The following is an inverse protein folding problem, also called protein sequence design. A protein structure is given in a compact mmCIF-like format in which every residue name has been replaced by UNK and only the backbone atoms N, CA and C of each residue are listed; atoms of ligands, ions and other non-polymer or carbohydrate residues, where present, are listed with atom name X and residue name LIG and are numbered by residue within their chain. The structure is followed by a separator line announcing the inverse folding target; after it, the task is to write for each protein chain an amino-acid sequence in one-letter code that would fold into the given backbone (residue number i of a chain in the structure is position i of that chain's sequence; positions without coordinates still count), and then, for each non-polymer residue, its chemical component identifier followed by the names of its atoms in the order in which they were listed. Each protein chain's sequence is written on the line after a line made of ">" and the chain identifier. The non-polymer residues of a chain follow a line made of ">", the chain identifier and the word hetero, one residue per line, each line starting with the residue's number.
data_IF_040663900978
#
_entry.id   IF_040663900978
#
_cell.length_a   1.000
_cell.length_b   1.000
_cell.length_c   1.000
_cell.angle_alpha   90.00
_cell.angle_beta   90.00
_cell.angle_gamma   90.00
#
_symmetry.space_group_name_H-M   'P 1'
#
loop_
_entity.id
_entity.type
_entity.pdbx_description
1 polymer ?
#
# COMPACT_ATOMS: atom_id res chain seq x y z
N UNK A 1 -18.09 -13.82 21.43
CA UNK A 1 -17.02 -12.71 20.71
C UNK A 1 -18.24 -11.80 19.90
N UNK A 2 -18.12 -11.02 19.89
CA UNK A 2 -19.34 -9.92 19.56
C UNK A 2 -18.80 -9.96 17.92
N UNK A 3 -20.04 -9.12 17.46
CA UNK A 3 -19.79 -9.72 15.37
C UNK A 3 -19.27 -8.70 15.15
N UNK A 4 -18.90 -7.21 16.04
CA UNK A 4 -17.91 -6.43 14.87
C UNK A 4 -16.37 -7.47 15.44
N UNK A 5 -16.06 -7.92 16.36
CA UNK A 5 -15.27 -8.81 16.04
C UNK A 5 -14.56 -9.90 15.11
N UNK A 6 -15.77 -10.41 15.17
CA UNK A 6 -16.20 -11.89 14.32
C UNK A 6 -15.96 -11.42 12.81
N UNK A 7 -16.15 -9.55 12.60
CA UNK A 7 -15.81 -9.26 10.79
C UNK A 7 -14.74 -8.73 10.93
N UNK A 8 -14.15 -7.66 11.77
CA UNK A 8 -13.41 -6.87 11.71
C UNK A 8 -12.18 -6.81 12.60
N UNK A 9 -11.79 -7.85 13.53
CA UNK A 9 -10.71 -8.39 14.09
C UNK A 9 -9.32 -8.46 12.91
N UNK A 10 -8.48 -8.06 13.39
CA UNK A 10 -6.83 -8.85 12.99
C UNK A 10 -6.44 -9.30 14.11
N UNK A 11 -7.05 -9.71 15.11
CA UNK A 11 -6.10 -10.46 16.28
C UNK A 11 -5.77 -11.58 15.46
N UNK A 12 -4.43 -12.31 15.44
CA UNK A 12 -3.65 -13.34 15.15
C UNK A 12 -3.51 -13.61 13.73
N UNK A 13 -3.75 -12.11 13.00
CA UNK A 13 -3.04 -12.03 11.94
C UNK A 13 -1.05 -11.23 11.96
N UNK A 14 -0.47 -11.77 10.82
CA UNK A 14 0.75 -11.41 10.76
C UNK A 14 1.00 -10.89 9.78
N UNK A 15 0.86 -8.97 9.46
CA UNK A 15 0.78 -8.66 8.22
C UNK A 15 2.49 -7.93 7.87
N UNK A 16 2.78 -7.67 6.66
CA UNK A 16 3.88 -6.96 6.05
C UNK A 16 3.25 -5.59 5.66
N UNK A 17 4.10 -4.28 6.02
CA UNK A 17 3.80 -3.39 4.83
C UNK A 17 5.16 -3.26 4.89
N UNK A 18 5.06 -2.95 4.01
CA UNK A 18 6.50 -2.09 3.01
C UNK A 18 6.39 -0.84 2.78
N UNK A 19 7.59 -0.26 2.93
CA UNK A 19 7.48 1.39 2.47
C UNK A 19 6.48 2.40 3.68
N UNK A 20 6.84 1.96 5.25
CA UNK A 20 6.28 1.93 6.39
C UNK A 20 6.97 2.87 7.07
N UNK A 21 8.19 3.62 7.06
CA UNK A 21 8.87 4.56 7.75
C UNK A 21 8.37 5.80 8.10
N UNK A 22 7.35 5.85 7.57
CA UNK A 22 6.56 7.52 7.25
C UNK A 22 5.26 7.45 6.59
N UNK A 23 4.71 8.77 6.86
CA UNK A 23 3.46 9.14 6.02
C UNK A 23 2.39 7.71 5.88
N UNK A 24 1.68 7.74 4.45
CA UNK A 24 0.78 6.82 4.50
C UNK A 24 1.12 5.19 4.78
N UNK A 25 2.29 4.72 4.48
CA UNK A 25 2.90 3.47 5.00
C UNK A 25 2.71 3.45 6.18
N UNK A 26 3.23 4.49 7.35
CA UNK A 26 3.10 4.07 8.95
C UNK A 26 2.14 4.51 9.58
N UNK A 27 1.22 4.95 8.89
CA UNK A 27 -0.12 5.14 9.08
C UNK A 27 -1.07 4.32 9.09
N UNK A 28 -0.98 3.35 8.08
CA UNK A 28 -1.36 1.59 7.85
C UNK A 28 -0.75 1.06 8.96
N UNK A 29 0.52 0.69 8.79
CA UNK A 29 0.65 -0.24 9.87
C UNK A 29 0.55 0.32 11.47
N UNK A 30 0.42 1.13 11.89
CA UNK A 30 0.20 1.95 13.02
C UNK A 30 -1.44 1.17 13.32
N UNK A 31 -1.89 1.32 12.33
CA UNK A 31 -4.07 0.92 12.38
C UNK A 31 -3.92 -0.13 12.60
N UNK A 32 -3.42 -1.04 11.67
CA UNK A 32 -3.83 -2.21 11.80
C UNK A 32 -2.99 -3.03 12.65
N UNK A 33 -2.17 -2.62 13.13
CA UNK A 33 -1.59 -3.11 14.54
C UNK A 33 -2.36 -2.52 15.99
N UNK A 34 -2.77 -1.54 15.82
CA UNK A 34 -3.92 -1.19 16.84
C UNK A 34 -5.04 -2.14 16.33
N UNK A 35 -5.71 -2.16 15.66
CA UNK A 35 -6.88 -3.29 15.25
C UNK A 35 -5.92 -4.82 14.96
N UNK A 36 -5.41 -4.99 15.95
CA UNK A 36 -4.81 -6.51 16.26
C UNK A 36 -4.15 -6.73 15.68
N UNK A 37 -3.28 -6.63 14.82
CA UNK A 37 -2.41 -7.38 14.03
C UNK A 37 -0.91 -7.72 14.15
N UNK A 38 -0.46 -8.58 14.76
CA UNK A 38 0.94 -8.75 14.45
C UNK A 38 1.65 -7.50 13.10
N UNK A 39 2.63 -6.17 13.32
CA UNK A 39 2.87 -5.82 12.01
C UNK A 39 4.06 -5.76 11.52
N UNK A 40 4.70 -5.90 10.55
CA UNK A 40 6.11 -5.68 10.14
C UNK A 40 6.01 -4.36 9.42
N UNK A 41 6.70 -3.46 10.11
CA UNK A 41 6.63 -2.28 8.94
C UNK A 41 8.12 -2.07 8.62
N UNK A 42 8.18 -2.60 7.26
CA UNK A 42 9.36 -2.58 6.39
C UNK A 42 9.88 -1.18 5.65
N UNK A 43 11.46 -1.36 6.11
CA UNK A 43 11.75 0.25 4.98
C UNK A 43 13.19 0.73 4.87
N UNK A 44 13.77 0.72 3.91
CA UNK A 44 15.19 1.09 4.17
C UNK A 44 15.83 1.79 5.45
N UNK A 45 15.44 2.21 5.81
CA UNK A 45 16.28 2.48 7.36
C UNK A 45 15.61 1.99 8.78
N UNK A 46 14.47 1.32 8.56
CA UNK A 46 14.33 0.47 9.55
C UNK A 46 13.67 1.13 10.54
N UNK A 47 13.36 2.33 10.90
CA UNK A 47 12.88 3.21 12.06
C UNK A 47 11.86 4.12 11.24
N UNK A 48 11.49 4.58 12.24
CA UNK A 48 10.49 5.77 11.71
C UNK A 48 11.47 7.32 11.59
N UNK A 49 11.05 7.68 10.30
CA UNK A 49 11.64 9.04 9.70
C UNK A 49 10.78 9.95 9.94
N UNK A 50 9.64 10.09 10.45
CA UNK A 50 9.49 11.47 11.18
C UNK A 50 8.63 11.32 12.12
N UNK A 51 8.56 12.47 12.98
CA UNK A 51 7.80 12.51 14.58
C UNK A 51 6.58 12.19 14.51
N UNK A 52 6.26 11.11 15.39
CA UNK A 52 4.84 10.51 15.48
C UNK A 52 4.26 11.36 16.28
N UNK A 53 2.88 11.52 16.74
CA UNK A 53 2.25 11.60 17.56
C UNK A 53 1.38 10.62 18.56
N UNK A 54 1.20 9.81 17.09
CA UNK A 54 0.56 8.79 17.89
C UNK A 54 1.53 7.51 18.18
N UNK A 55 0.82 6.90 19.56
CA UNK A 55 1.72 6.03 20.07
C UNK A 55 1.43 4.71 19.58
N UNK A 56 3.35 4.07 19.56
CA UNK A 56 3.55 2.97 18.60
C UNK A 56 3.05 1.57 19.63
N UNK A 57 2.38 0.74 18.78
CA UNK A 57 1.35 -0.48 19.56
C UNK A 57 2.92 -1.39 19.80
N UNK A 58 2.38 -2.18 21.06
CA UNK A 58 3.70 -2.69 21.18
C UNK A 58 3.98 -4.13 19.89
N UNK A 59 2.93 -4.54 19.30
CA UNK A 59 2.55 -5.54 18.37
C UNK A 59 3.52 -4.88 16.75
N UNK A 60 4.10 -3.65 16.84
CA UNK A 60 4.05 -3.21 15.67
C UNK A 60 5.79 -3.20 15.80
N UNK A 61 6.71 -4.19 14.82
CA UNK A 61 7.94 -4.21 14.95
C UNK A 61 8.76 -3.60 13.36
N UNK A 62 9.30 -3.02 13.82
CA UNK A 62 10.28 -2.09 12.52
C UNK A 62 11.77 -2.89 11.96
N UNK A 63 11.48 -2.85 10.81
CA UNK A 63 12.65 -4.18 10.10
C UNK A 63 13.09 -3.32 8.89
N UNK A 64 14.73 -3.40 8.88
CA UNK A 64 15.19 -2.56 7.68
C UNK A 64 14.64 -3.58 6.00
N UNK A 65 14.49 -2.71 5.38
CA UNK A 65 14.33 -3.55 3.77
C UNK A 65 14.83 -2.92 2.91
N UNK A 66 15.28 -2.99 1.91
CA UNK A 66 15.33 -2.47 0.66
C UNK A 66 14.55 -3.14 -0.23
N UNK A 67 13.09 -2.84 -0.64
CA UNK A 67 12.48 -3.81 -1.62
C UNK A 67 12.66 -4.00 -3.38
N UNK A 68 13.90 -3.19 -3.58
CA UNK A 68 14.29 -3.48 -4.41
C UNK A 68 15.91 -4.46 -4.38
N UNK A 69 16.21 -4.78 -3.82
CA UNK A 69 16.59 -6.16 -3.30
C UNK A 69 16.18 -7.03 -2.98
N UNK A 70 16.06 -7.85 -4.46
CA UNK A 70 15.30 -9.28 -4.34
C UNK A 70 16.01 -10.45 -3.56
N UNK A 71 17.07 -10.51 -3.38
CA UNK A 71 17.54 -10.94 -2.35
C UNK A 71 17.82 -10.74 -0.62
N UNK A 72 17.56 -9.53 -0.28
CA UNK A 72 17.16 -9.18 0.65
C UNK A 72 15.28 -9.12 1.38
N UNK A 73 14.77 -9.06 0.31
CA UNK A 73 13.20 -9.29 0.16
C UNK A 73 13.24 -11.27 0.57
N UNK A 74 14.05 -12.02 -0.33
CA UNK A 74 13.64 -13.39 -0.29
C UNK A 74 14.33 -13.62 1.36
N UNK A 75 15.27 -12.96 2.40
CA UNK A 75 15.68 -13.33 3.52
C UNK A 75 14.56 -12.94 4.41
N UNK A 76 14.12 -11.30 4.27
CA UNK A 76 13.90 -10.84 5.27
C UNK A 76 12.38 -11.80 5.60
N UNK A 77 11.70 -11.44 4.06
CA UNK A 77 10.36 -12.31 4.10
C UNK A 77 10.55 -13.90 4.80
N UNK A 78 11.64 -14.68 4.79
CA UNK A 78 11.66 -16.23 4.85
C UNK A 78 11.86 -16.02 6.55
N UNK A 79 12.86 -15.04 7.16
CA UNK A 79 13.00 -14.77 8.44
C UNK A 79 11.47 -14.60 9.19
N UNK A 80 10.91 -13.50 8.61
CA UNK A 80 9.10 -13.53 9.52
C UNK A 80 8.58 -13.96 9.05
N UNK A 81 7.94 -15.06 8.12
CA UNK A 81 7.26 -16.12 8.11
C UNK A 81 7.54 -17.46 8.16
N UNK A 82 9.20 -17.97 8.85
CA UNK A 82 9.26 -18.75 9.46
C UNK A 82 9.42 -18.99 10.90
N UNK A 83 9.43 -17.87 11.47
CA UNK A 83 8.67 -16.95 12.84
C UNK A 83 7.49 -17.45 13.09
N UNK A 84 6.60 -16.56 12.34
CA UNK A 84 5.59 -16.01 12.86
C UNK A 84 4.10 -16.53 11.64
N UNK A 85 4.42 -16.90 10.19
CA UNK A 85 4.04 -16.90 8.87
C UNK A 85 3.73 -15.36 8.71
N UNK A 86 3.23 -15.61 7.25
CA UNK A 86 2.61 -14.20 6.33
C UNK A 86 1.31 -14.72 6.39
N UNK A 87 0.13 -13.81 6.84
CA UNK A 87 -1.21 -13.60 6.26
C UNK A 87 -1.74 -12.81 5.26
N UNK A 88 -0.78 -11.64 5.84
CA UNK A 88 -1.22 -10.11 4.65
C UNK A 88 -0.13 -9.52 4.14
N UNK A 89 0.12 -9.32 2.86
CA UNK A 89 1.21 -8.29 2.40
C UNK A 89 0.83 -6.98 2.00
N UNK A 90 1.07 -6.17 2.55
CA UNK A 90 0.49 -4.53 2.04
C UNK A 90 2.37 -3.68 1.51
N UNK A 91 1.81 -4.37 -0.40
CA UNK A 91 2.69 -3.20 -0.88
C UNK A 91 2.61 -2.14 -1.06
N UNK A 92 3.14 -1.33 0.06
CA UNK A 92 2.84 0.25 0.16
C UNK A 92 4.02 1.13 -0.48
N UNK A 93 4.93 0.65 -0.46
CA UNK A 93 6.38 1.32 -1.08
C UNK A 93 6.50 1.56 -2.30
N UNK A 94 6.75 3.20 -2.79
CA UNK A 94 6.56 3.31 -3.60
C UNK A 94 7.47 5.09 -4.05
N UNK A 95 7.57 5.44 -5.05
CA UNK A 95 8.49 7.05 -5.42
C UNK A 95 7.78 7.44 -6.68
N UNK A 96 7.98 8.79 -7.06
CA UNK A 96 7.99 9.52 -7.71
C UNK A 96 9.19 10.68 -8.05
N UNK A 97 9.35 11.13 -8.86
CA UNK A 97 9.77 12.30 -9.69
C UNK A 97 9.22 12.74 -10.74
N UNK A 98 8.98 14.00 -10.73
CA UNK A 98 8.30 15.52 -11.50
C UNK A 98 9.29 15.65 -12.53
N UNK A 99 9.25 15.08 -13.77
CA UNK A 99 10.44 15.45 -14.77
C UNK A 99 8.92 15.21 -16.20
N UNK A 100 9.26 16.73 -16.95
CA UNK A 100 8.62 16.50 -18.24
C UNK A 100 9.22 15.25 -19.04
N UNK A 101 8.24 14.51 -20.11
CA UNK A 101 8.30 13.67 -20.09
C UNK A 101 9.71 13.48 -20.95
N UNK A 102 9.60 14.29 -22.06
CA UNK A 102 11.52 14.27 -23.01
C UNK A 102 12.43 14.94 -22.04
N UNK A 103 12.41 15.07 -21.26
CA UNK A 103 13.77 14.75 -20.23
C UNK A 103 13.73 14.00 -18.87
N UNK A 104 12.86 12.96 -19.29
CA UNK A 104 12.96 11.56 -18.40
C UNK A 104 14.05 10.93 -18.95
N UNK A 105 15.29 10.57 -17.56
CA UNK A 105 16.17 9.61 -17.96
C UNK A 105 15.74 8.34 -17.98
N UNK A 106 16.70 7.63 -18.33
CA UNK A 106 16.85 5.73 -18.16
C UNK A 106 16.86 5.61 -16.99
N UNK A 107 17.61 6.27 -16.15
CA UNK A 107 17.46 5.84 -15.10
C UNK A 107 16.78 6.25 -13.93
N UNK A 108 16.15 7.49 -14.60
CA UNK A 108 14.67 7.77 -13.33
C UNK A 108 13.51 6.32 -13.34
N UNK A 109 13.55 6.52 -15.06
CA UNK A 109 12.63 5.48 -15.52
C UNK A 109 12.90 4.31 -15.07
N UNK A 110 14.06 3.57 -14.86
CA UNK A 110 13.96 2.56 -14.09
C UNK A 110 13.90 2.21 -13.02
N UNK A 111 14.38 3.64 -12.15
CA UNK A 111 14.19 3.56 -10.79
C UNK A 111 12.75 3.44 -10.26
N UNK A 112 12.07 4.27 -10.50
CA UNK A 112 10.58 4.55 -10.29
C UNK A 112 9.57 2.97 -10.66
N UNK A 113 10.35 2.27 -11.78
CA UNK A 113 9.43 0.81 -12.12
C UNK A 113 10.35 -0.21 -11.08
N UNK A 114 11.67 -0.26 -10.68
CA UNK A 114 12.08 -0.85 -10.46
C UNK A 114 11.22 -1.00 -8.66
N UNK A 115 10.94 0.43 -8.18
CA UNK A 115 10.34 -0.18 -6.55
C UNK A 115 8.55 -0.03 -7.14
N UNK A 116 8.34 0.50 -7.67
CA UNK A 116 6.86 0.60 -8.02
C UNK A 116 6.14 -0.23 -8.49
N UNK A 117 6.50 -1.38 -9.75
CA UNK A 117 6.25 -2.14 -10.46
C UNK A 117 6.87 -3.39 -9.91
N UNK A 118 8.18 -3.30 -10.25
CA UNK A 118 8.99 -5.10 -9.97
C UNK A 118 9.60 -5.29 -8.59
N UNK A 119 9.28 -4.26 -7.62
CA UNK A 119 9.43 -4.80 -6.51
C UNK A 119 7.77 -5.44 -5.69
N UNK A 120 6.77 -4.84 -5.73
CA UNK A 120 5.78 -5.23 -5.94
C UNK A 120 5.65 -6.65 -6.21
N UNK A 121 6.37 -6.97 -7.14
CA UNK A 121 5.83 -8.13 -7.86
C UNK A 121 6.84 -9.31 -6.67
N UNK A 122 8.16 -8.86 -6.68
CA UNK A 122 9.44 -9.80 -5.62
C UNK A 122 8.71 -10.17 -4.77
N UNK A 123 8.02 -9.02 -3.72
CA UNK A 123 7.54 -9.32 -2.38
C UNK A 123 6.23 -10.27 -2.60
N UNK A 124 5.57 -9.94 -3.37
CA UNK A 124 4.14 -10.79 -3.36
C UNK A 124 5.05 -12.70 -3.59
N UNK A 125 5.84 -12.90 -4.53
CA UNK A 125 6.51 -14.00 -4.42
C UNK A 125 7.23 -14.33 -3.39
N UNK A 126 8.08 -13.74 -2.46
CA UNK A 126 7.98 -13.97 -1.55
C UNK A 126 7.70 -13.92 -0.35
N UNK A 127 6.80 -13.68 -0.20
CA UNK A 127 5.34 -14.40 0.51
C UNK A 127 4.35 -14.72 0.48
N UNK A 128 4.22 -15.90 -0.91
CA UNK A 128 3.50 -16.40 -1.29
C UNK A 128 3.29 -17.85 -0.55
N UNK A 129 4.83 -18.13 -0.18
CA UNK A 129 4.60 -19.93 0.30
C UNK A 129 4.07 -19.58 1.63
N UNK A 130 4.35 -18.48 2.23
CA UNK A 130 3.44 -18.29 3.46
C UNK A 130 2.06 -17.83 3.51
N UNK A 131 1.57 -17.27 2.68
CA UNK A 131 0.51 -16.76 2.30
C UNK A 131 -0.40 -18.16 2.40
N UNK A 132 -0.18 -18.92 1.40
CA UNK A 132 -0.60 -20.38 0.94
C UNK A 132 -0.91 -20.52 2.11
N UNK A 133 -0.35 -20.95 2.87
CA UNK A 133 -0.14 -21.77 4.15
C UNK A 133 -1.38 -21.48 5.40
N UNK A 134 -1.67 -19.77 5.45
CA UNK A 134 -2.23 -18.90 6.43
C UNK A 134 -3.66 -19.77 6.43
N UNK A 135 -3.88 -19.68 7.97
CA UNK A 135 -4.93 -20.02 8.40
C UNK A 135 -6.44 -18.65 8.21
N UNK A 136 -6.14 -18.12 7.96
CA UNK A 136 -6.82 -16.65 7.84
C UNK A 136 -7.34 -16.44 6.41
N UNK A 137 -6.66 -17.41 5.57
CA UNK A 137 -7.03 -16.69 3.94
C UNK A 137 -5.53 -15.46 3.15
N UNK A 138 -4.48 -15.80 2.91
CA UNK A 138 -3.47 -15.15 2.64
C UNK A 138 -4.32 -14.26 1.88
N UNK A 139 -3.72 -12.58 1.74
CA UNK A 139 -4.16 -11.70 1.12
C UNK A 139 -3.02 -10.77 0.76
N UNK A 140 -2.90 -10.14 -0.44
CA UNK A 140 -2.16 -8.95 -0.75
C UNK A 140 -2.61 -7.79 -0.74
N UNK A 141 -2.60 -6.59 -0.67
CA UNK A 141 -2.70 -5.12 -0.62
C UNK A 141 -2.15 -4.57 -1.63
N UNK A 142 -2.35 -4.37 -2.77
CA UNK A 142 -1.83 -3.65 -3.45
C UNK A 142 -1.84 -1.78 -3.73
N UNK A 143 -0.77 -0.89 -2.84
CA UNK A 143 -0.86 0.35 -3.25
C UNK A 143 -0.72 0.75 -4.18
N UNK A 144 -2.21 1.21 -5.16
CA UNK A 144 -2.23 1.66 -6.54
C UNK A 144 -2.05 3.43 -6.73
N UNK A 145 -2.72 3.93 -6.96
CA UNK A 145 -2.94 5.83 -7.04
C UNK A 145 -4.11 5.60 -8.08
N UNK A 146 -4.65 7.07 -7.96
CA UNK A 146 -5.66 7.87 -8.85
C UNK A 146 -4.70 7.66 -10.13
N UNK A 147 -3.30 8.04 -10.71
CA UNK A 147 -2.55 7.81 -11.78
C UNK A 147 -2.63 6.65 -12.66
N UNK A 148 -3.22 5.36 -11.78
CA UNK A 148 -3.18 4.15 -12.70
C UNK A 148 -4.58 4.41 -13.87
N UNK A 149 -5.45 5.45 -13.58
CA UNK A 149 -6.54 5.55 -14.05
C UNK A 149 -6.54 6.97 -15.12
N UNK A 150 -5.86 7.95 -13.99
CA UNK A 150 -6.02 9.18 -14.67
C UNK A 150 -4.53 9.62 -15.44
N UNK A 151 -4.16 10.74 -16.46
CA UNK A 151 -2.73 11.33 -16.51
C UNK A 151 -2.72 12.17 -15.87
N UNK A 152 -1.42 12.19 -15.63
CA UNK A 152 -0.92 13.47 -14.31
C UNK A 152 0.34 13.65 -15.53
N UNK A 153 0.63 15.03 -15.45
CA UNK A 153 1.74 15.79 -16.15
C UNK A 153 2.98 15.66 -15.29
N UNK A 154 4.02 15.14 -15.77
CA UNK A 154 5.22 15.69 -15.69
C UNK A 154 5.96 14.34 -14.58
N UNK A 155 4.60 13.28 -14.64
CA UNK A 155 4.81 11.90 -13.66
C UNK A 155 4.84 10.34 -14.63
N UNK A 156 4.76 10.51 -15.78
CA UNK A 156 4.72 9.62 -16.58
C UNK A 156 5.38 8.19 -16.06
N UNK A 157 6.36 7.95 -15.98
CA UNK A 157 7.04 6.66 -15.56
C UNK A 157 6.26 6.44 -13.90
N UNK A 158 5.68 7.02 -13.42
CA UNK A 158 4.60 7.07 -11.96
C UNK A 158 3.37 6.68 -12.53
N UNK A 159 2.61 6.90 -13.54
CA UNK A 159 1.70 6.88 -14.08
C UNK A 159 1.53 5.45 -14.71
N UNK A 160 2.81 4.77 -15.50
CA UNK A 160 2.86 3.66 -15.93
C UNK A 160 2.95 2.62 -15.05
N UNK A 161 3.80 2.91 -14.20
CA UNK A 161 4.14 2.04 -13.17
C UNK A 161 3.46 1.23 -11.86
N UNK A 162 2.09 2.38 -11.74
CA UNK A 162 1.22 2.25 -11.29
C UNK A 162 -0.11 1.85 -11.76
N UNK A 163 -0.42 2.04 -13.12
CA UNK A 163 -1.18 0.97 -13.90
C UNK A 163 -0.50 -0.57 -14.09
N UNK A 164 0.96 -0.20 -14.13
CA UNK A 164 1.48 -2.33 -13.73
C UNK A 164 0.87 -2.73 -12.80
N UNK A 165 0.41 -2.28 -11.96
CA UNK A 165 0.32 -2.58 -10.22
C UNK A 165 -1.32 -3.43 -10.28
N UNK A 166 -2.39 -2.67 -11.24
CA UNK A 166 -3.73 -3.18 -11.43
C UNK A 166 -3.00 -4.72 -12.14
N UNK A 167 -2.35 -4.34 -13.11
CA UNK A 167 -2.09 -5.55 -13.78
C UNK A 167 -1.35 -6.85 -13.03
N UNK A 168 -0.72 -6.38 -12.46
CA UNK A 168 -0.52 -7.54 -11.17
C UNK A 168 -0.97 -8.44 -10.14
N UNK A 169 -2.33 -7.08 -10.08
CA UNK A 169 -3.15 -7.21 -8.86
C UNK A 169 -4.17 -8.35 -9.38
N UNK A 170 -4.77 -8.02 -10.76
CA UNK A 170 -5.55 -8.94 -11.82
C UNK A 170 -5.02 -10.69 -11.72
N UNK A 171 -4.00 -10.10 -12.14
CA UNK A 171 -2.85 -11.56 -12.59
C UNK A 171 -3.09 -12.56 -11.75
N UNK A 172 -2.29 -12.08 -10.37
CA UNK A 172 -1.88 -12.73 -9.34
C UNK A 172 -3.63 -13.55 -8.64
N UNK A 173 -4.29 -12.63 -8.33
CA UNK A 173 -5.89 -13.03 -8.15
C UNK A 173 -6.33 -14.45 -8.70
N UNK A 174 -5.76 -14.24 -10.37
CA UNK A 174 -6.79 -15.46 -10.74
C UNK A 174 -5.71 -16.40 -10.44
N UNK A 175 -4.51 -16.58 -10.61
CA UNK A 175 -3.52 -17.20 -11.04
C UNK A 175 -3.55 -18.15 -9.29
N UNK A 176 -3.76 -17.34 -8.44
CA UNK A 176 -4.10 -17.62 -6.63
C UNK A 176 -4.64 -17.94 -6.23
N UNK A 177 -5.64 -17.85 -6.57
CA UNK A 177 -6.81 -17.97 -5.72
C UNK A 177 -7.10 -19.69 -5.91
N UNK A 178 -6.76 -20.42 -6.08
CA UNK A 178 -6.82 -22.00 -6.00
C UNK A 178 -6.01 -22.56 -4.78
N UNK A 179 -5.21 -21.37 -4.56
CA UNK A 179 -4.13 -21.32 -3.28
C UNK A 179 -4.49 -20.77 -2.21
N UNK A 180 -5.52 -20.00 -2.09
CA UNK A 180 -6.40 -19.73 -0.81
C UNK A 180 -5.56 -17.86 -0.70
N UNK A 181 -5.21 -17.44 -1.94
CA UNK A 181 -4.85 -15.91 -1.87
C UNK A 181 -5.82 -14.98 -2.52
N UNK A 182 -6.02 -14.00 -1.48
CA UNK A 182 -6.59 -13.09 -2.51
C UNK A 182 -6.23 -11.97 -2.21
N UNK A 183 -5.91 -11.04 -3.71
CA UNK A 183 -4.91 -10.30 -4.24
C UNK A 183 -5.84 -8.83 -4.58
N UNK A 184 -6.14 -7.90 -4.34
CA UNK A 184 -6.67 -6.79 -4.27
C UNK A 184 -5.56 -5.61 -4.31
N UNK A 185 -6.67 -4.13 -4.54
CA UNK A 185 -5.36 -3.14 -4.44
C UNK A 185 -6.46 -2.22 -4.19
N UNK A 186 -5.86 -0.83 -3.63
CA UNK A 186 -6.31 0.13 -3.39
C UNK A 186 -5.88 1.39 -4.36
N UNK A 187 -6.45 2.61 -4.49
CA UNK A 187 -6.17 3.63 -5.30
C UNK A 187 -6.16 5.25 -4.40
N UNK A 188 -5.50 5.57 -3.92
CA UNK A 188 -5.70 6.58 -2.90
C UNK A 188 -6.05 8.02 -3.89
N UNK A 189 -6.54 8.54 -3.55
CA UNK A 189 -6.65 9.84 -4.27
C UNK A 189 -5.22 10.63 -3.38
N UNK A 190 -5.82 12.15 -3.20
CA UNK A 190 -5.25 13.33 -2.03
C UNK A 190 -5.15 12.87 -1.21
N UNK A 191 -3.72 12.47 -0.89
CA UNK A 191 -3.40 12.43 0.71
C UNK A 191 -2.48 13.14 1.06
N UNK A 192 -2.13 14.84 0.79
CA UNK A 192 -1.09 15.06 1.26
C UNK A 192 -0.27 15.30 2.71
N UNK A 193 0.89 15.27 2.79
CA UNK A 193 1.23 15.06 4.15
C UNK A 193 1.18 16.84 4.67
N UNK A 194 1.47 17.35 6.17
CA UNK A 194 0.86 18.13 6.54
C UNK A 194 2.04 19.34 6.03
N UNK A 195 3.49 18.98 5.79
CA UNK A 195 4.47 19.71 5.34
C UNK A 195 4.11 20.22 3.79
N UNK A 196 3.86 18.96 3.21
CA UNK A 196 3.53 19.23 1.32
C UNK A 196 2.33 20.16 1.56
N UNK A 197 0.97 20.33 2.67
CA UNK A 197 0.02 21.25 2.65
C UNK A 197 0.73 22.82 2.96
N UNK A 198 1.67 22.70 4.36
CA UNK A 198 2.14 23.94 4.45
C UNK A 198 2.93 24.82 3.14
N UNK A 199 3.59 24.01 2.45
CA UNK A 199 4.31 24.74 1.26
C UNK A 199 3.25 24.96 -0.26
N UNK A 200 2.05 23.80 0.15
CA UNK A 200 1.15 23.74 -1.52
C UNK A 200 0.48 25.38 -1.53
N UNK A 201 0.83 26.06 -2.15
CA UNK A 201 0.25 27.40 -2.92
C UNK A 201 -1.33 27.38 -2.76
N UNK A 202 -2.37 28.42 -2.57
CA UNK A 202 -3.73 28.57 -2.46
C UNK A 202 -4.14 28.14 -3.97
N UNK A 203 -3.67 28.33 -4.85
CA UNK A 203 -4.18 28.52 -6.25
C UNK A 203 -4.17 26.75 -6.83
N UNK A 204 -2.95 26.10 -6.42
CA UNK A 204 -2.21 25.07 -6.17
C UNK A 204 -3.30 23.83 -5.94
N UNK A 205 -3.87 24.34 -4.65
CA UNK A 205 -4.67 24.13 -3.30
C UNK A 205 -5.97 23.98 -3.58
N UNK A 206 -6.75 25.34 -4.52
CA UNK A 206 -7.89 24.99 -5.09
C UNK A 206 -8.18 24.20 -6.46
N UNK A 207 -7.42 24.43 -7.09
CA UNK A 207 -7.18 23.24 -8.35
C UNK A 207 -7.83 21.81 -8.31
N UNK A 208 -7.08 21.51 -7.25
CA UNK A 208 -7.18 19.81 -6.60
C UNK A 208 -8.31 19.97 -6.23
N UNK A 209 -8.17 20.91 -5.20
CA UNK A 209 -9.95 20.67 -4.26
C UNK A 209 -11.24 20.62 -5.48
N UNK A 210 -10.96 21.44 -6.14
CA UNK A 210 -12.30 21.70 -6.88
C UNK A 210 -12.90 20.66 -8.32
N UNK A 211 -11.57 19.72 -8.12
CA UNK A 211 -11.84 18.39 -8.90
C UNK A 211 -12.16 17.29 -8.04
N UNK A 212 -12.22 17.46 -6.67
CA UNK A 212 -12.75 16.65 -5.88
C UNK A 212 -14.30 16.67 -5.41
N UNK A 213 -15.26 15.36 -5.45
CA UNK A 213 -16.52 15.86 -5.22
C UNK A 213 -16.93 16.52 -3.68
N UNK A 214 -15.57 15.85 -2.93
CA UNK A 214 -15.88 15.97 -1.20
C UNK A 214 -14.96 16.98 -0.90
N UNK A 215 -14.63 18.17 -2.09
CA UNK A 215 -14.01 19.17 -1.69
C UNK A 215 -12.84 19.27 -0.52
N UNK A 216 -12.57 18.67 -0.08
CA UNK A 216 -11.38 18.26 0.98
C UNK A 216 -10.53 16.97 0.17
N UNK A 217 -9.35 17.30 1.22
CA UNK A 217 -8.14 15.95 1.06
C UNK A 217 -8.09 14.75 2.01
N UNK A 218 -8.10 13.88 2.08
CA UNK A 218 -8.10 12.65 2.32
C UNK A 218 -7.43 12.91 3.74
N UNK A 219 -7.90 12.32 4.65
CA UNK A 219 -6.71 11.80 5.99
C UNK A 219 -6.76 9.98 6.38
N UNK A 220 -5.57 10.47 6.82
CA UNK A 220 -4.63 8.91 6.58
C UNK A 220 -5.41 7.98 6.93
N UNK A 221 -6.12 7.91 7.64
CA UNK A 221 -7.21 7.25 8.66
C UNK A 221 -8.20 6.32 7.73
N UNK A 222 -8.44 7.25 6.59
CA UNK A 222 -9.40 7.10 5.77
C UNK A 222 -8.96 6.23 4.77
N UNK A 223 -7.74 6.06 4.16
CA UNK A 223 -7.21 4.80 3.55
C UNK A 223 -6.71 3.96 4.64
N UNK A 224 -6.24 4.00 5.42
CA UNK A 224 -5.87 2.80 6.22
C UNK A 224 -7.41 1.89 6.82
N UNK A 225 -8.25 2.49 6.83
CA UNK A 225 -9.78 2.03 7.21
C UNK A 225 -10.22 0.97 5.92
N UNK A 226 -9.97 1.55 4.72
CA UNK A 226 -10.39 0.49 3.63
C UNK A 226 -8.85 -0.43 3.49
N UNK A 227 -7.56 -0.67 3.93
CA UNK A 227 -6.93 -1.47 4.19
C UNK A 227 -7.27 -2.53 5.74
N UNK A 228 -7.69 -2.12 6.60
CA UNK A 228 -7.79 -2.73 7.46
C UNK A 228 -8.90 -3.64 7.09
N UNK A 229 -10.21 -3.12 6.34
CA UNK A 229 -11.20 -3.89 5.87
C UNK A 229 -10.66 -5.19 4.99
N UNK A 230 -9.86 -4.76 4.05
CA UNK A 230 -9.14 -6.20 3.11
C UNK A 230 -8.71 -7.07 3.48
N UNK A 231 -7.79 -6.33 4.93
CA UNK A 231 -6.90 -7.57 5.89
C UNK A 231 -7.75 -8.23 6.75
N UNK A 232 -9.18 -8.40 6.91
CA UNK A 232 -10.01 -8.37 7.47
C UNK A 232 -10.45 -9.62 7.27
N UNK A 233 -11.33 -10.49 8.20
CA UNK A 233 -12.77 -11.79 8.01
C UNK A 233 -13.76 -11.16 6.85
N UNK A 234 -13.97 -10.07 6.94
CA UNK A 234 -15.37 -9.46 5.94
C UNK A 234 -14.72 -9.29 4.49
N UNK A 235 -13.63 -9.43 4.16
CA UNK A 235 -13.18 -9.13 2.59
C UNK A 235 -12.81 -10.65 1.99
N UNK A 236 -13.40 -11.65 2.44
CA UNK A 236 -13.02 -13.28 1.71
C UNK A 236 -14.06 -13.71 0.58
N UNK A 237 -14.82 -12.86 -0.03
CA UNK A 237 -14.84 -12.86 -1.15
C UNK A 237 -14.63 -11.63 -2.36
N UNK A 238 -13.70 -11.38 -2.11
CA UNK A 238 -13.23 -10.11 -2.79
C UNK A 238 -11.72 -10.22 -3.05
N UNK A 239 -11.64 -10.39 -5.00
CA UNK A 239 -10.40 -10.62 -4.96
C UNK A 239 -10.35 -10.07 -6.74
N UNK A 240 -9.00 -9.21 -7.09
CA UNK A 240 -8.81 -8.79 -8.43
C UNK A 240 -9.35 -7.74 -8.77
N UNK A 241 -10.00 -6.69 -7.32
CA UNK A 241 -10.70 -5.47 -7.64
C UNK A 241 -9.72 -4.49 -7.09
N UNK A 242 -9.75 -3.08 -6.88
CA UNK A 242 -9.17 -1.87 -7.24
C UNK A 242 -10.46 -1.08 -6.66
N UNK A 243 -9.76 -0.50 -5.39
CA UNK A 243 -11.15 0.14 -4.26
C UNK A 243 -9.83 1.79 -4.65
N UNK A 244 -10.54 2.82 -4.86
CA UNK A 244 -10.13 3.81 -4.92
C UNK A 244 -11.08 4.49 -3.57
N UNK A 245 -10.24 5.25 -2.64
CA UNK A 245 -10.70 6.15 -1.70
C UNK A 245 -9.63 7.54 -2.33
N UNK A 246 -10.64 8.31 -2.57
CA UNK A 246 -9.94 9.43 -3.64
C UNK A 246 -11.10 10.87 -3.59
N UNK A 247 -12.12 10.93 -2.47
CA UNK A 247 -12.89 11.87 -2.37
C UNK A 247 -13.68 12.07 -3.28
N UNK A 248 -14.10 11.14 -4.43
CA UNK A 248 -14.80 11.04 -5.73
C UNK A 248 -14.28 11.61 -7.22
N UNK A 249 -12.60 11.63 -6.78
CA UNK A 249 -11.78 12.44 -8.28
C UNK A 249 -11.95 11.46 -9.10
N UNK A 250 -12.00 9.87 -9.07
CA UNK A 250 -12.47 9.26 -10.24
C UNK A 250 -13.69 9.21 -10.57
N UNK A 251 -14.82 9.23 -10.26
CA UNK A 251 -15.95 9.42 -10.60
C UNK A 251 -16.51 11.11 -11.16
N UNK A 252 -15.65 11.83 -11.15
CA UNK A 252 -16.01 13.56 -11.52
C UNK A 252 -15.67 13.75 -12.73
N UNK A 253 -16.87 14.13 -13.60
CA UNK A 253 -16.96 14.06 -15.06
C UNK A 253 -16.75 15.64 -15.42
N UNK A 254 -17.52 16.21 -15.12
CA UNK A 254 -17.92 17.75 -15.54
C UNK A 254 -18.12 18.19 -14.39
#
# INVERSE_FOLDING_TARGET
>A
VNKLELLFSLKGITIIVTGASSGLGLDQAITLAECGARVYALSRTGNIKTRQEREIPDNLIFKKLDVTDRSEVSAVFKEIGDQHGIDVLVNNAGITKRTRAEHVTAEDWEAIHRVNTDAVFYCCQAAYPYLKKSKHVGRIINISSMASYLGFSEVVPYNSSKSAVLGITRGLAVEWXADNILVNSVSPGWFPSEMNLQVMDADRKEKILSRMPLHRFGKPIELSAMICFLASPSATYITGQDFSVDGGALAFGY
#
